data_IF_481148776950
#
_entry.id   IF_481148776950
#
_cell.length_a   1.000
_cell.length_b   1.000
_cell.length_c   1.000
_cell.angle_alpha   90.00
_cell.angle_beta   90.00
_cell.angle_gamma   90.00
#
_symmetry.space_group_name_H-M   'P 1'
#
loop_
_entity.id
_entity.type
_entity.pdbx_description
1 polymer ?
#
# COMPACT_ATOMS: atom_id res chain seq x y z
N UNK A 1 32.77 0.22 -22.36
CA UNK A 1 33.16 0.51 -21.14
C UNK A 1 33.63 -0.67 -20.36
N UNK A 2 32.64 -1.57 -19.89
CA UNK A 2 33.58 -2.36 -18.90
C UNK A 2 34.53 -2.85 -18.98
N UNK A 3 34.93 -3.56 -20.48
CA UNK A 3 36.02 -4.19 -20.41
C UNK A 3 37.21 -3.28 -20.33
N UNK A 4 37.21 -1.67 -20.36
CA UNK A 4 37.98 -1.19 -20.10
C UNK A 4 38.64 -1.25 -18.92
N UNK A 5 37.69 -1.13 -17.92
CA UNK A 5 37.58 -1.36 -16.49
C UNK A 5 38.41 -2.92 -16.03
N UNK A 6 37.98 -4.04 -16.23
CA UNK A 6 37.48 -5.39 -16.05
C UNK A 6 38.91 -5.84 -15.90
N UNK A 7 39.72 -5.22 -17.52
CA UNK A 7 40.63 -5.91 -18.12
C UNK A 7 41.98 -5.40 -16.82
N UNK A 8 42.18 -4.58 -16.91
CA UNK A 8 43.37 -3.84 -15.62
C UNK A 8 43.11 -4.18 -14.34
N UNK A 9 41.66 -4.24 -14.25
CA UNK A 9 41.56 -5.35 -12.49
C UNK A 9 41.58 -6.70 -12.34
N UNK A 10 42.08 -7.16 -13.43
CA UNK A 10 42.34 -8.49 -13.58
C UNK A 10 41.12 -9.36 -13.67
N UNK A 11 39.84 -8.99 -13.79
CA UNK A 11 38.40 -10.04 -14.21
C UNK A 11 38.60 -10.49 -15.44
N UNK A 12 38.75 -11.73 -15.30
CA UNK A 12 39.09 -12.84 -16.41
C UNK A 12 37.92 -13.10 -17.36
N UNK A 13 36.46 -12.67 -15.90
CA UNK A 13 35.12 -13.35 -16.68
C UNK A 13 34.72 -11.52 -17.56
N UNK A 14 34.39 -12.25 -18.99
CA UNK A 14 33.46 -11.51 -19.42
C UNK A 14 31.83 -10.79 -19.35
N UNK A 15 32.41 -9.86 -18.08
CA UNK A 15 31.44 -9.12 -18.01
C UNK A 15 30.60 -8.22 -19.29
N UNK A 16 29.29 -8.45 -19.82
CA UNK A 16 28.73 -8.12 -20.43
C UNK A 16 27.61 -6.76 -19.39
N UNK A 17 27.71 -5.63 -20.02
CA UNK A 17 26.86 -5.00 -19.54
C UNK A 17 25.19 -4.80 -19.25
N UNK A 18 24.54 -5.21 -19.91
CA UNK A 18 23.59 -6.28 -20.09
C UNK A 18 23.29 -7.90 -20.00
N UNK A 19 23.83 -8.63 -18.18
CA UNK A 19 23.34 -9.91 -18.09
C UNK A 19 22.27 -9.62 -17.77
N UNK A 20 21.30 -10.76 -18.16
CA UNK A 20 19.64 -10.25 -18.19
C UNK A 20 19.21 -11.20 -16.62
N UNK A 21 20.15 -11.05 -15.62
CA UNK A 21 19.79 -11.91 -14.63
C UNK A 21 21.26 -11.07 -13.54
N UNK A 22 20.96 -10.49 -12.85
CA UNK A 22 21.92 -9.24 -12.26
C UNK A 22 22.46 -10.52 -10.86
N UNK A 23 24.59 -10.39 -10.68
CA UNK A 23 24.56 -10.58 -9.63
C UNK A 23 24.51 -10.40 -8.35
N UNK A 24 23.78 -8.55 -8.09
CA UNK A 24 23.08 -8.78 -6.62
C UNK A 24 21.67 -9.52 -6.33
N UNK A 25 21.66 -9.77 -7.47
CA UNK A 25 19.97 -10.40 -7.12
C UNK A 25 20.00 -11.56 -7.38
N UNK A 26 20.52 -12.23 -8.18
CA UNK A 26 20.81 -13.81 -8.33
C UNK A 26 21.45 -14.04 -6.43
N UNK A 27 22.46 -13.05 -6.19
CA UNK A 27 22.84 -13.32 -4.79
C UNK A 27 21.74 -13.34 -3.52
N UNK A 28 20.83 -12.49 -3.64
CA UNK A 28 19.71 -12.08 -2.83
C UNK A 28 18.85 -13.01 -3.29
N UNK A 29 18.17 -13.61 -4.24
CA UNK A 29 17.86 -15.05 -4.78
C UNK A 29 18.10 -16.21 -4.30
N UNK A 30 19.39 -16.52 -3.94
CA UNK A 30 20.22 -17.57 -2.75
C UNK A 30 20.04 -17.53 -1.77
N UNK A 31 19.57 -16.49 -1.21
CA UNK A 31 19.42 -16.23 0.10
C UNK A 31 18.37 -16.89 0.82
N UNK A 32 18.11 -18.02 1.63
CA UNK A 32 16.83 -18.81 1.95
C UNK A 32 15.44 -18.15 2.79
N UNK A 33 16.17 -16.49 3.10
CA UNK A 33 15.23 -15.88 4.30
C UNK A 33 14.59 -14.71 3.08
N UNK A 34 14.88 -14.27 2.00
CA UNK A 34 14.26 -13.57 1.16
C UNK A 34 13.12 -14.94 -0.02
N UNK A 35 12.29 -14.97 0.20
CA UNK A 35 11.06 -15.00 -0.84
C UNK A 35 11.43 -14.81 -2.50
N UNK A 36 11.56 -16.11 -3.23
CA UNK A 36 11.79 -15.72 -4.83
C UNK A 36 10.91 -14.91 -5.28
N UNK A 37 9.61 -15.28 -4.60
CA UNK A 37 8.46 -13.87 -5.19
C UNK A 37 9.36 -12.39 -5.36
N UNK A 38 9.63 -12.03 -3.81
CA UNK A 38 9.82 -10.79 -3.45
C UNK A 38 11.07 -10.40 -4.53
N UNK A 39 11.77 -10.62 -5.36
CA UNK A 39 13.21 -10.25 -5.84
C UNK A 39 12.54 -10.52 -7.82
N UNK A 40 11.78 -11.54 -8.31
CA UNK A 40 11.06 -11.72 -9.53
C UNK A 40 10.60 -11.01 -9.52
N UNK A 41 9.43 -10.61 -8.69
CA UNK A 41 8.31 -8.94 -8.95
C UNK A 41 9.13 -7.92 -9.28
N UNK A 42 10.69 -7.35 -8.48
CA UNK A 42 11.05 -6.78 -8.86
C UNK A 42 12.45 -6.55 -9.94
N UNK A 43 12.97 -8.04 -10.76
CA UNK A 43 14.07 -7.60 -11.24
C UNK A 43 13.37 -7.82 -13.09
N UNK A 44 11.94 -8.17 -13.39
CA UNK A 44 11.88 -7.89 -14.74
C UNK A 44 10.78 -6.47 -15.05
N UNK A 45 11.27 -5.55 -16.14
CA UNK A 45 11.03 -4.76 -16.04
C UNK A 45 9.67 -4.45 -17.38
N UNK A 46 8.82 -5.55 -17.12
CA UNK A 46 7.30 -5.53 -17.59
C UNK A 46 6.17 -4.91 -16.87
N UNK A 47 6.07 -3.61 -17.34
CA UNK A 47 5.23 -2.44 -16.57
C UNK A 47 3.40 -3.51 -16.78
N UNK A 48 3.19 -4.16 -17.91
CA UNK A 48 1.93 -4.66 -17.58
C UNK A 48 1.70 -5.67 -16.85
N UNK A 49 2.18 -5.89 -16.13
CA UNK A 49 1.73 -6.99 -14.78
C UNK A 49 1.09 -6.02 -13.38
N UNK A 50 -0.35 -6.28 -13.59
CA UNK A 50 -0.95 -5.47 -11.84
C UNK A 50 -0.24 -5.96 -11.06
N UNK A 51 0.57 -7.80 -10.97
CA UNK A 51 0.85 -8.16 -9.82
C UNK A 51 2.17 -7.18 -9.26
N UNK A 52 2.67 -6.81 -9.88
CA UNK A 52 4.11 -5.86 -9.81
C UNK A 52 3.49 -5.03 -8.83
N UNK A 53 2.47 -3.84 -9.04
CA UNK A 53 1.93 -2.75 -8.43
C UNK A 53 1.87 -3.60 -7.20
N UNK A 54 0.97 -4.12 -7.11
CA UNK A 54 0.34 -5.35 -5.73
C UNK A 54 1.56 -5.58 -4.87
N UNK A 55 2.99 -6.41 -5.27
CA UNK A 55 4.00 -6.73 -4.82
C UNK A 55 4.81 -5.63 -4.26
N UNK A 56 4.63 -4.65 -4.75
CA UNK A 56 4.95 -2.93 -3.56
C UNK A 56 3.98 -2.19 -2.76
N UNK A 57 3.01 -2.48 -3.37
CA UNK A 57 1.55 -2.16 -2.55
C UNK A 57 1.47 -2.86 -1.39
N UNK A 58 1.75 -3.93 -1.02
CA UNK A 58 1.62 -5.11 -0.73
C UNK A 58 2.86 -5.53 0.55
N UNK A 59 3.44 -5.66 0.20
CA UNK A 59 5.02 -6.10 0.70
C UNK A 59 5.39 -5.15 2.10
N UNK A 60 5.10 -5.13 2.94
CA UNK A 60 5.56 -4.01 3.92
C UNK A 60 6.86 -3.26 4.15
N UNK A 61 7.32 -2.13 4.52
CA UNK A 61 8.38 -1.55 4.72
C UNK A 61 9.20 -2.79 5.67
N UNK A 62 9.10 -3.23 5.82
CA UNK A 62 10.18 -4.70 6.37
C UNK A 62 10.92 -5.24 5.82
N UNK A 63 10.17 -6.16 4.55
CA UNK A 63 10.62 -6.82 3.18
C UNK A 63 11.17 -6.35 2.35
N UNK A 64 11.05 -5.24 2.48
CA UNK A 64 11.91 -3.92 1.82
C UNK A 64 13.07 -3.46 1.85
N UNK A 65 13.29 -3.34 3.37
CA UNK A 65 14.52 -3.25 3.86
C UNK A 65 15.18 -4.65 4.24
N UNK A 66 14.73 -5.88 4.44
CA UNK A 66 15.69 -7.12 3.85
C UNK A 66 16.13 -7.11 2.53
N UNK A 67 15.39 -6.97 1.55
CA UNK A 67 15.96 -6.81 0.33
C UNK A 67 17.13 -5.90 0.33
N UNK A 68 16.83 -5.04 0.58
CA UNK A 68 17.87 -4.03 0.46
C UNK A 68 18.89 -4.19 1.28
N UNK A 69 19.27 -5.23 2.11
CA UNK A 69 20.04 -5.36 3.14
C UNK A 69 20.71 -6.28 2.17
N UNK A 70 20.42 -7.13 2.01
CA UNK A 70 21.10 -8.44 0.83
C UNK A 70 21.27 -7.77 -0.22
N UNK A 71 21.09 -6.90 -0.88
CA UNK A 71 22.32 -5.98 -2.03
C UNK A 71 23.10 -5.14 -1.64
N UNK A 72 22.62 -4.99 -0.79
CA UNK A 72 23.59 -4.40 -0.19
C UNK A 72 25.15 -4.96 0.83
N UNK A 73 24.98 -6.34 0.90
CA UNK A 73 25.84 -7.32 1.37
C UNK A 73 25.56 -7.44 2.93
N UNK A 74 24.56 -7.29 3.23
CA UNK A 74 24.33 -7.32 4.88
C UNK A 74 23.24 -8.63 4.90
N UNK A 75 23.41 -9.41 5.99
CA UNK A 75 22.44 -10.37 6.17
C UNK A 75 20.66 -9.64 6.41
N UNK A 76 19.97 -10.61 5.79
CA UNK A 76 18.07 -9.78 6.05
C UNK A 76 17.57 -9.29 7.17
N UNK A 77 18.12 -9.96 8.81
CA UNK A 77 17.99 -9.49 10.48
C UNK A 77 19.10 -8.08 10.46
N UNK A 78 20.06 -8.31 9.90
CA UNK A 78 21.16 -7.25 10.25
C UNK A 78 20.68 -5.42 10.51
N UNK A 79 20.69 -5.02 11.44
CA UNK A 79 20.54 -3.57 11.56
C UNK A 79 22.08 -3.15 11.54
N UNK A 80 22.35 -2.41 10.20
CA UNK A 80 23.19 -1.86 10.38
C UNK A 80 23.01 -0.76 10.73
N UNK A 81 24.03 0.18 11.42
CA UNK A 81 24.13 0.90 12.09
C UNK A 81 24.61 2.07 11.19
N UNK A 82 23.56 2.73 10.65
CA UNK A 82 23.44 4.21 9.52
C UNK A 82 24.36 5.57 10.75
N UNK A 83 25.60 6.03 10.32
CA UNK A 83 26.21 7.06 10.88
C UNK A 83 25.64 8.91 10.02
N UNK A 84 25.64 9.20 10.98
CA UNK A 84 24.65 10.72 10.99
C UNK A 84 25.32 11.86 11.46
N UNK A 85 25.70 12.82 10.80
CA UNK A 85 26.03 13.97 11.47
C UNK A 85 25.28 14.62 12.66
N UNK A 86 23.96 14.69 12.14
CA UNK A 86 23.40 15.48 13.53
C UNK A 86 23.36 14.75 14.60
N UNK A 87 23.62 13.29 14.65
CA UNK A 87 23.68 12.42 16.45
C UNK A 87 25.03 12.66 16.80
N UNK A 88 26.48 13.04 15.56
CA UNK A 88 27.31 13.29 16.23
C UNK A 88 27.32 14.98 17.38
N UNK A 89 26.51 15.88 16.55
CA UNK A 89 26.41 17.03 17.39
C UNK A 89 25.65 17.18 18.51
N UNK A 90 24.30 16.43 18.55
CA UNK A 90 24.09 16.18 19.94
C UNK A 90 24.63 15.65 21.06
N UNK A 91 26.15 15.26 20.94
CA UNK A 91 26.80 15.31 22.15
C UNK A 91 28.09 16.04 22.28
N UNK A 92 28.04 17.17 21.81
CA UNK A 92 28.41 18.38 21.87
C UNK A 92 27.53 20.05 22.39
N UNK A 93 26.74 20.07 23.51
CA UNK A 93 25.83 20.43 24.08
C UNK A 93 26.61 22.08 23.76
N UNK A 94 27.33 22.71 23.14
CA UNK A 94 27.59 24.03 23.51
C UNK A 94 27.36 24.93 21.99
N UNK A 95 25.99 25.38 22.01
CA UNK A 95 26.13 27.21 21.28
C UNK A 95 26.17 27.25 19.92
N UNK A 96 24.81 28.35 19.29
CA UNK A 96 24.99 28.90 18.38
C UNK A 96 25.22 29.08 17.33
N UNK A 97 26.48 28.48 16.83
CA UNK A 97 26.81 28.94 15.33
C UNK A 97 27.05 27.03 14.84
N UNK A 98 26.19 26.67 13.73
CA UNK A 98 25.74 25.42 13.10
C UNK A 98 27.02 24.53 13.14
N UNK A 99 27.51 23.32 13.94
CA UNK A 99 28.65 22.36 14.02
C UNK A 99 29.21 22.61 12.92
N UNK A 100 30.97 22.79 13.01
CA UNK A 100 31.29 22.49 11.97
C UNK A 100 31.63 21.51 10.94
N UNK A 101 31.05 20.32 11.00
CA UNK A 101 30.19 19.08 10.60
C UNK A 101 29.30 19.73 9.75
N UNK A 102 28.56 20.38 9.81
CA UNK A 102 27.11 20.46 9.56
C UNK A 102 27.66 21.85 8.39
N UNK A 103 28.39 22.62 8.57
CA UNK A 103 29.18 24.02 7.85
C UNK A 103 30.04 23.56 6.34
N UNK A 104 30.65 21.99 6.88
CA UNK A 104 31.18 21.33 5.80
C UNK A 104 30.20 20.58 4.96
N UNK A 105 28.85 19.99 5.65
CA UNK A 105 28.36 19.68 4.48
C UNK A 105 27.14 20.63 3.79
N UNK A 106 26.95 21.94 3.89
CA UNK A 106 26.24 23.29 3.34
C UNK A 106 27.53 23.27 2.38
N UNK A 107 28.21 23.45 2.70
CA UNK A 107 29.89 23.80 1.40
C UNK A 107 29.78 22.45 0.38
N UNK A 108 29.21 21.74 0.56
CA UNK A 108 29.54 21.04 -0.21
C UNK A 108 27.83 20.47 -1.04
N UNK A 109 27.04 20.83 -0.51
CA UNK A 109 25.86 21.41 -1.01
C UNK A 109 25.56 21.74 -2.15
N UNK A 110 24.99 21.27 -2.97
CA UNK A 110 24.65 22.10 -4.63
C UNK A 110 23.23 22.86 -4.71
N UNK A 111 22.59 23.60 -4.59
CA UNK A 111 21.24 24.12 -4.26
C UNK A 111 20.28 23.72 -5.65
N UNK A 112 21.41 23.52 -6.88
CA UNK A 112 20.64 22.64 -7.98
C UNK A 112 20.03 21.68 -7.56
N UNK A 113 20.68 20.27 -6.61
CA UNK A 113 20.01 18.84 -6.87
C UNK A 113 19.53 19.24 -5.73
N UNK A 114 18.14 18.61 -5.83
CA UNK A 114 16.82 17.85 -4.63
C UNK A 114 16.96 16.80 -4.01
N UNK A 115 18.24 16.95 -2.91
CA UNK A 115 18.80 15.82 -2.10
C UNK A 115 18.12 16.68 -0.71
N UNK A 116 17.57 15.62 0.19
CA UNK A 116 17.07 15.78 1.30
C UNK A 116 18.11 15.83 2.47
N UNK A 117 18.04 17.33 2.98
CA UNK A 117 19.01 17.13 3.95
C UNK A 117 19.84 16.16 5.47
N UNK A 118 18.27 15.14 5.55
CA UNK A 118 19.38 13.95 5.98
C UNK A 118 20.30 12.79 5.22
N UNK A 119 19.89 13.13 4.06
CA UNK A 119 20.62 12.32 3.09
C UNK A 119 22.09 12.75 3.31
N UNK A 120 22.17 14.27 2.68
CA UNK A 120 23.69 14.83 3.07
C UNK A 120 24.01 14.56 4.17
N UNK A 121 23.73 14.32 5.44
CA UNK A 121 24.13 14.24 6.84
C UNK A 121 24.59 12.92 6.63
N UNK A 122 23.87 11.71 6.51
CA UNK A 122 24.83 10.97 6.02
C UNK A 122 25.87 10.95 5.21
N UNK A 123 25.62 11.08 4.20
CA UNK A 123 26.62 11.00 3.07
C UNK A 123 27.85 11.74 3.68
N UNK A 124 27.72 12.95 4.16
CA UNK A 124 29.07 13.68 4.69
C UNK A 124 29.27 13.28 5.99
N UNK A 125 28.35 12.29 6.90
CA UNK A 125 29.44 11.62 7.89
C UNK A 125 30.22 10.33 7.69
N UNK A 126 29.76 9.45 6.55
CA UNK A 126 30.35 8.80 5.82
C UNK A 126 31.98 9.37 5.09
N UNK A 127 31.27 10.48 4.34
CA UNK A 127 32.70 10.97 3.62
C UNK A 127 33.88 11.68 4.81
N UNK A 128 33.31 11.83 6.10
CA UNK A 128 34.31 12.10 7.41
C UNK A 128 34.76 11.41 7.29
N UNK A 129 34.60 10.38 7.85
CA UNK A 129 34.25 9.04 8.23
C UNK A 129 36.19 8.57 7.36
N UNK A 130 35.89 8.09 5.87
CA UNK A 130 36.63 7.76 5.42
C UNK A 130 37.71 8.63 4.41
N UNK A 131 37.77 10.48 4.70
CA UNK A 131 38.68 11.17 4.02
C UNK A 131 39.71 11.07 4.42
N UNK A 132 40.44 10.53 5.43
CA UNK A 132 41.73 10.48 5.81
C UNK A 132 42.60 9.44 4.58
N UNK A 133 41.70 8.39 4.44
CA UNK A 133 42.28 7.09 3.60
C UNK A 133 42.13 7.21 2.52
N UNK A 134 41.09 7.88 2.18
CA UNK A 134 40.90 9.20 0.45
C UNK A 134 41.72 9.92 0.38
N UNK A 135 42.26 10.27 0.90
CA UNK A 135 43.37 11.51 0.67
C UNK A 135 44.89 11.33 1.11
N UNK A 136 45.11 9.89 1.50
CA UNK A 136 46.40 8.50 1.49
C UNK A 136 46.36 8.23 0.09
N UNK A 137 45.13 7.68 -0.22
CA UNK A 137 45.23 7.09 -1.23
C UNK A 137 45.05 7.70 -2.65
N UNK A 138 44.45 8.71 -3.05
CA UNK A 138 44.46 9.60 -4.22
C UNK A 138 44.28 11.52 -3.69
N UNK A 139 45.38 11.58 -3.37
CA UNK A 139 45.72 13.35 -2.81
C UNK A 139 45.34 14.20 -3.83
N UNK A 140 45.22 13.78 -5.37
CA UNK A 140 45.44 14.61 -6.76
C UNK A 140 43.73 14.17 -7.00
N UNK A 141 43.26 13.35 -6.29
CA UNK A 141 41.78 13.11 -6.89
C UNK A 141 40.68 14.73 -6.76
N UNK A 142 40.08 14.47 -7.94
CA UNK A 142 38.90 15.92 -7.70
C UNK A 142 38.77 16.03 -6.14
N UNK A 143 37.79 14.85 -5.91
CA UNK A 143 37.27 14.68 -4.20
C UNK A 143 38.26 15.47 -3.66
N UNK A 144 38.85 15.09 -3.39
CA UNK A 144 40.35 15.55 -2.31
C UNK A 144 40.60 16.97 -2.65
N UNK A 145 40.39 17.24 -3.52
CA UNK A 145 40.34 18.95 -3.96
C UNK A 145 39.72 19.81 -3.49
N UNK A 146 38.33 19.16 -3.72
CA UNK A 146 36.93 19.75 -3.43
C UNK A 146 36.74 19.78 -2.23
N UNK A 147 37.31 18.61 -1.65
CA UNK A 147 36.72 18.48 0.25
C UNK A 147 37.69 19.89 0.82
N UNK A 148 39.17 20.01 0.48
CA UNK A 148 40.02 20.34 0.70
C UNK A 148 39.73 22.18 0.75
N UNK A 149 39.06 22.20 -0.64
CA UNK A 149 38.56 23.80 -0.78
C UNK A 149 37.60 23.78 0.13
N UNK A 150 36.75 23.15 0.65
CA UNK A 150 35.24 23.49 1.37
C UNK A 150 35.81 23.29 2.85
N UNK A 151 36.86 22.75 3.41
CA UNK A 151 37.82 22.57 4.32
C UNK A 151 38.22 24.24 4.95
N UNK A 152 38.62 24.62 4.50
CA UNK A 152 39.35 25.86 4.08
C UNK A 152 38.22 27.22 3.74
N UNK A 153 37.43 26.81 3.08
CA UNK A 153 36.30 27.81 3.06
C UNK A 153 35.37 28.21 4.12
N UNK A 154 34.91 27.17 5.01
CA UNK A 154 34.22 26.75 6.19
C UNK A 154 35.61 26.98 7.32
N UNK A 155 36.59 27.62 7.04
CA UNK A 155 37.72 27.47 8.41
C UNK A 155 37.90 26.24 8.82
N UNK A 156 37.89 25.03 8.58
CA UNK A 156 37.75 23.76 9.63
C UNK A 156 39.26 23.38 9.54
N UNK A 157 39.95 23.11 10.54
CA UNK A 157 41.53 22.33 10.28
C UNK A 157 41.26 21.16 9.86
N UNK A 158 42.13 20.46 9.52
CA UNK A 158 42.44 18.98 9.55
C UNK A 158 42.49 18.26 10.48
N UNK A 159 42.86 19.15 11.53
CA UNK A 159 42.90 18.22 12.85
C UNK A 159 41.46 17.86 13.66
N UNK A 160 40.75 18.55 12.99
CA UNK A 160 39.29 18.37 13.64
C UNK A 160 38.49 17.12 12.16
N UNK A 161 39.03 17.52 11.15
CA UNK A 161 38.47 16.11 10.29
C UNK A 161 38.64 15.05 10.96
N UNK A 162 40.34 15.02 11.23
CA UNK A 162 40.76 13.46 11.93
C UNK A 162 40.04 13.50 13.26
N UNK A 163 39.78 14.17 13.63
CA UNK A 163 38.95 14.27 15.48
C UNK A 163 37.40 13.50 15.27
N UNK A 164 37.04 14.12 14.04
CA UNK A 164 35.35 13.41 13.70
C UNK A 164 35.71 12.01 13.15
N UNK A 165 36.42 11.60 11.97
CA UNK A 165 36.63 10.35 11.51
C UNK A 165 36.67 9.59 12.80
N UNK A 166 37.67 9.65 13.24
CA UNK A 166 38.09 9.03 15.07
C UNK A 166 36.65 9.03 15.87
N UNK A 167 35.98 9.86 15.79
CA UNK A 167 34.75 9.64 16.50
C UNK A 167 34.00 9.22 16.02
N UNK A 168 33.74 9.02 14.50
CA UNK A 168 32.85 7.98 13.83
C UNK A 168 33.20 6.83 13.16
N UNK A 169 34.39 6.28 13.56
CA UNK A 169 34.73 5.01 13.84
C UNK A 169 34.46 4.26 15.17
N UNK A 170 34.54 5.12 16.01
CA UNK A 170 34.12 4.73 16.98
C UNK A 170 32.39 4.34 18.16
N UNK A 171 31.80 5.01 17.16
CA UNK A 171 30.44 5.00 17.07
C UNK A 171 29.44 4.05 17.13
N UNK A 172 30.02 3.45 16.36
CA UNK A 172 29.24 1.97 15.87
C UNK A 172 29.37 1.03 16.97
N UNK A 173 30.34 0.66 17.70
CA UNK A 173 31.01 0.31 18.78
C UNK A 173 29.93 0.77 20.43
N UNK A 174 30.36 2.29 20.11
CA UNK A 174 29.25 2.74 21.06
C UNK A 174 27.56 2.18 21.16
N UNK A 175 27.10 2.00 20.02
CA UNK A 175 25.83 2.10 19.71
C UNK A 175 25.13 0.60 19.72
N UNK A 176 25.81 -0.06 19.65
CA UNK A 176 26.08 -1.53 19.48
C UNK A 176 25.82 -1.85 21.43
N UNK A 177 27.05 -1.62 21.89
CA UNK A 177 26.95 -1.38 23.44
C UNK A 177 25.91 -0.39 24.07
N UNK A 178 25.34 0.24 24.09
CA UNK A 178 23.83 0.89 23.92
C UNK A 178 22.74 -0.06 23.92
N UNK A 179 22.34 -0.74 22.70
CA UNK A 179 21.35 -1.41 22.12
C UNK A 179 21.22 -2.69 23.24
N UNK A 180 22.60 -3.54 23.23
CA UNK A 180 22.58 -4.47 24.28
C UNK A 180 22.32 -4.24 25.43
N UNK A 181 22.89 -3.04 26.13
CA UNK A 181 22.20 -2.49 27.25
C UNK A 181 20.54 -2.14 27.70
N UNK A 182 20.45 -1.30 26.24
CA UNK A 182 18.62 -1.49 26.37
C UNK A 182 17.87 -2.44 26.07
N UNK A 183 18.44 -3.60 25.22
CA UNK A 183 18.05 -5.04 25.53
C UNK A 183 18.02 -5.74 26.56
N UNK A 184 18.95 -5.58 27.49
CA UNK A 184 18.92 -6.24 28.92
C UNK A 184 17.42 -5.37 30.16
N UNK A 185 17.60 -4.14 29.95
CA UNK A 185 16.42 -3.77 30.56
C UNK A 185 15.28 -3.52 30.36
N UNK A 186 14.77 -4.22 28.92
CA UNK A 186 13.24 -3.90 28.23
C UNK A 186 12.62 -4.92 28.42
N UNK A 187 13.02 -5.97 29.24
CA UNK A 187 12.48 -7.34 29.65
C UNK A 187 11.15 -7.18 30.12
N UNK A 188 10.87 -6.06 30.69
CA UNK A 188 9.22 -5.85 31.28
C UNK A 188 8.96 -4.13 30.82
N UNK A 189 8.24 -4.19 29.81
CA UNK A 189 7.73 -2.91 29.25
C UNK A 189 6.03 -3.11 29.67
N UNK A 190 5.33 -2.36 30.52
CA UNK A 190 4.06 -2.36 30.32
C UNK A 190 2.79 -2.16 29.02
N UNK A 191 3.62 -1.45 27.89
CA UNK A 191 3.10 -1.94 26.74
C UNK A 191 2.62 -3.31 26.19
N UNK A 192 3.18 -4.11 26.63
CA UNK A 192 3.40 -5.55 26.04
C UNK A 192 2.74 -6.58 26.56
N UNK A 193 2.71 -6.08 27.58
CA UNK A 193 1.67 -6.81 28.92
C UNK A 193 0.22 -6.58 28.08
N UNK A 194 -0.03 -5.40 28.16
CA UNK A 194 -1.54 -4.79 27.99
C UNK A 194 -1.83 -5.51 26.62
N UNK A 195 -0.99 -5.63 25.68
CA UNK A 195 -1.06 -6.15 24.52
C UNK A 195 -1.26 -7.67 24.98
N UNK A 196 -0.48 -8.43 25.40
CA UNK A 196 -0.81 -9.48 25.48
C UNK A 196 -2.24 -10.11 26.51
N UNK A 197 -2.76 -9.14 26.91
CA UNK A 197 -3.89 -9.06 28.21
C UNK A 197 -4.62 -8.83 26.87
N UNK A 198 -5.11 -7.93 26.31
CA UNK A 198 -5.74 -8.05 25.16
C UNK A 198 -5.79 -8.81 24.21
N UNK A 199 -4.97 -9.87 23.63
CA UNK A 199 -5.01 -10.96 23.40
C UNK A 199 -5.98 -11.97 23.97
N UNK A 200 -5.39 -11.93 25.71
CA UNK A 200 -5.93 -13.17 26.36
C UNK A 200 -7.78 -12.73 26.34
N UNK A 201 -7.98 -11.79 26.03
CA UNK A 201 -9.34 -11.20 26.40
C UNK A 201 -9.93 -11.41 25.56
N UNK A 202 -9.48 -11.51 23.90
CA UNK A 202 -10.46 -11.67 22.67
C UNK A 202 -10.52 -13.47 22.41
N UNK A 203 -9.12 -13.89 22.93
CA UNK A 203 -9.58 -15.74 23.11
C UNK A 203 -10.32 -16.30 23.58
N UNK A 204 -10.25 -15.24 25.02
CA UNK A 204 -11.41 -15.98 25.59
C UNK A 204 -13.28 -15.52 25.55
N UNK A 205 -13.11 -14.41 24.90
CA UNK A 205 -14.65 -13.93 24.06
C UNK A 205 -14.92 -14.54 22.96
N UNK A 206 -13.99 -15.30 22.40
CA UNK A 206 -14.04 -16.29 21.16
C UNK A 206 -14.54 -17.28 21.45
N UNK A 207 -13.83 -18.43 22.85
CA UNK A 207 -14.63 -19.55 23.36
C UNK A 207 -15.76 -19.19 23.49
N UNK A 208 -15.98 -17.80 24.64
CA UNK A 208 -17.59 -18.18 24.68
C UNK A 208 -18.63 -18.11 24.16
N UNK A 209 -18.55 -16.72 22.66
CA UNK A 209 -19.49 -17.31 21.60
C UNK A 209 -19.12 -18.40 20.91
N UNK A 210 -17.99 -19.09 20.80
CA UNK A 210 -18.30 -20.19 20.59
C UNK A 210 -18.83 -21.43 21.33
N UNK A 211 -19.40 -21.52 22.32
CA UNK A 211 -20.17 -21.81 23.40
C UNK A 211 -21.16 -21.71 23.41
N UNK A 212 -21.89 -19.90 23.29
CA UNK A 212 -22.53 -19.20 23.08
C UNK A 212 -23.69 -20.10 21.66
N UNK A 213 -22.92 -20.37 20.66
CA UNK A 213 -23.44 -20.67 19.50
C UNK A 213 -23.46 -22.34 19.25
N UNK A 214 -22.56 -23.15 20.12
CA UNK A 214 -23.21 -24.80 20.42
C UNK A 214 -24.06 -24.37 21.22
N UNK A 215 -24.80 -23.66 22.33
CA UNK A 215 -26.15 -23.82 23.38
C UNK A 215 -26.73 -23.30 22.07
N UNK A 216 -27.03 -22.12 21.29
CA UNK A 216 -27.71 -22.09 19.49
C UNK A 216 -27.74 -23.11 18.64
N UNK A 217 -27.03 -23.78 18.83
CA UNK A 217 -27.16 -24.86 18.02
C UNK A 217 -27.96 -26.17 18.69
N UNK A 218 -27.30 -26.50 20.13
CA UNK A 218 -28.48 -27.41 20.42
C UNK A 218 -29.88 -27.01 20.71
N UNK A 219 -30.20 -25.78 20.89
CA UNK A 219 -31.46 -25.61 21.11
C UNK A 219 -32.73 -25.06 19.99
N UNK A 220 -31.56 -24.94 18.58
CA UNK A 220 -32.38 -24.94 17.32
C UNK A 220 -32.47 -26.89 16.82
N UNK A 221 -31.49 -27.98 17.51
CA UNK A 221 -31.94 -29.12 17.43
C UNK A 221 -32.46 -29.88 18.24
N UNK A 222 -34.08 -29.24 18.94
CA UNK A 222 -34.55 -30.04 20.05
C UNK A 222 -35.96 -30.21 19.61
N UNK A 223 -36.37 -31.55 19.27
CA UNK A 223 -37.28 -31.73 18.27
C UNK A 223 -38.69 -31.51 19.51
N UNK A 224 -39.60 -30.62 18.63
CA UNK A 224 -40.59 -30.01 18.94
C UNK A 224 -42.18 -31.31 18.75
N UNK A 225 -41.94 -32.22 19.67
CA UNK A 225 -43.34 -33.27 19.95
C UNK A 225 -44.87 -32.48 19.96
N UNK A 226 -45.33 -33.08 18.59
CA UNK A 226 -46.27 -32.58 18.52
C UNK A 226 -47.92 -31.79 19.67
N UNK A 227 -48.67 -30.79 18.73
CA UNK A 227 -49.88 -31.32 18.70
C UNK A 227 -50.38 -30.44 17.74
N UNK A 228 -51.51 -31.14 16.72
CA UNK A 228 -52.61 -30.69 16.19
C UNK A 228 -52.91 -31.70 14.88
N UNK A 229 -53.83 -32.53 14.54
CA UNK A 229 -54.23 -33.14 13.60
C UNK A 229 -54.36 -32.59 11.96
N UNK A 230 -55.11 -33.42 10.85
CA UNK A 230 -55.43 -33.60 10.08
C UNK A 230 -55.37 -32.84 8.67
N UNK A 231 -55.26 -33.93 7.85
CA UNK A 231 -55.78 -34.24 6.51
C UNK A 231 -55.76 -33.15 5.67
N UNK A 232 -54.96 -32.79 4.68
CA UNK A 232 -55.22 -33.81 3.64
C UNK A 232 -54.04 -33.69 2.02
N UNK A 233 -53.27 -34.04 1.58
CA UNK A 233 -52.85 -34.59 0.15
C UNK A 233 -53.14 -33.64 -0.91
N UNK A 234 -52.09 -33.76 -1.79
CA UNK A 234 -50.62 -34.45 -2.01
C UNK A 234 -49.71 -33.84 -2.78
N UNK A 235 -48.63 -34.01 -3.04
CA UNK A 235 -47.68 -34.04 -4.13
C UNK A 235 -46.60 -32.40 -4.21
N UNK A 236 -45.35 -32.73 -4.16
CA UNK A 236 -44.28 -33.17 -4.15
C UNK A 236 -43.53 -32.78 -4.00
N UNK A 237 -42.23 -32.79 -3.00
CA UNK A 237 -41.33 -32.09 -2.91
C UNK A 237 -39.70 -32.96 -2.63
N UNK A 238 -38.86 -33.35 -3.24
CA UNK A 238 -38.06 -34.02 -3.12
C UNK A 238 -37.02 -33.60 -3.71
N UNK A 239 -35.71 -32.46 -3.41
CA UNK A 239 -35.03 -33.01 -1.89
C UNK A 239 -33.85 -32.76 -2.12
N UNK A 240 -33.39 -31.65 -0.97
CA UNK A 240 -32.20 -31.73 -0.17
C UNK A 240 -30.83 -31.91 -1.79
N UNK A 241 -30.05 -30.32 -0.92
CA UNK A 241 -28.79 -31.09 -0.85
C UNK A 241 -28.00 -29.96 -0.33
N UNK A 242 -27.24 -29.68 1.32
CA UNK A 242 -26.33 -29.15 1.65
C UNK A 242 -25.17 -29.36 0.62
N UNK A 243 -24.30 -28.36 0.31
CA UNK A 243 -22.53 -28.70 0.05
C UNK A 243 -22.20 -27.37 0.59
N UNK A 244 -20.70 -27.54 1.18
CA UNK A 244 -19.95 -26.29 1.64
C UNK A 244 -19.38 -25.80 0.52
N UNK A 245 -18.89 -24.64 0.77
CA UNK A 245 -17.59 -23.68 0.28
C UNK A 245 -17.88 -22.02 -0.01
N UNK A 246 -16.47 -21.77 1.09
CA UNK A 246 -15.95 -20.65 0.63
C UNK A 246 -17.32 -19.18 0.64
N UNK A 247 -17.42 -18.30 1.08
CA UNK A 247 -17.82 -17.19 0.98
C UNK A 247 -17.29 -15.83 0.10
N UNK A 248 -17.23 -16.38 -1.21
CA UNK A 248 -16.86 -15.28 -2.21
C UNK A 248 -18.63 -15.51 -2.92
N UNK A 249 -19.68 -15.08 -1.73
CA UNK A 249 -21.02 -14.98 -2.55
C UNK A 249 -21.21 -13.16 -2.52
N UNK A 250 -21.81 -13.44 -4.45
CA UNK A 250 -21.86 -11.97 -5.19
C UNK A 250 -22.35 -11.08 -4.60
N UNK A 251 -22.06 -9.60 -4.05
CA UNK A 251 -23.09 -8.45 -3.56
C UNK A 251 -23.96 -8.10 -4.78
N UNK A 252 -25.10 -8.47 -4.20
CA UNK A 252 -25.84 -7.59 -5.44
C UNK A 252 -25.80 -5.92 -6.03
N UNK A 253 -25.87 -5.71 -6.98
CA UNK A 253 -25.63 -3.96 -7.38
C UNK A 253 -26.72 -3.04 -6.43
N UNK A 254 -27.57 -3.34 -6.04
CA UNK A 254 -28.41 -2.38 -4.56
C UNK A 254 -27.65 -2.08 -3.51
N UNK A 255 -27.09 -3.46 -3.12
CA UNK A 255 -26.39 -4.28 -1.92
C UNK A 255 -25.15 -2.60 -2.18
N UNK A 256 -24.26 -2.89 -3.17
CA UNK A 256 -23.26 -2.01 -3.41
C UNK A 256 -23.57 -0.56 -3.59
N UNK A 257 -24.69 -0.12 -4.33
CA UNK A 257 -25.19 1.38 -3.87
C UNK A 257 -25.30 1.94 -2.49
N UNK A 258 -26.23 0.94 -1.77
CA UNK A 258 -26.35 0.96 -0.39
C UNK A 258 -25.10 1.29 0.76
N UNK A 259 -24.20 0.26 0.60
CA UNK A 259 -23.47 0.74 0.95
C UNK A 259 -22.29 1.98 0.73
N UNK A 260 -22.11 2.49 -0.51
CA UNK A 260 -21.59 3.75 -1.04
C UNK A 260 -22.66 5.10 -0.55
N UNK A 261 -23.63 4.82 0.04
CA UNK A 261 -24.54 6.26 0.75
C UNK A 261 -24.42 6.12 2.14
N UNK A 262 -24.57 4.53 2.78
CA UNK A 262 -25.01 4.49 4.12
C UNK A 262 -24.04 4.55 4.91
N UNK A 263 -22.37 3.89 4.45
CA UNK A 263 -21.61 3.26 4.93
C UNK A 263 -21.22 4.45 6.23
N UNK A 264 -19.88 4.05 7.31
CA UNK A 264 -19.43 4.98 8.13
C UNK A 264 -18.29 4.84 8.22
N UNK A 265 -16.84 5.43 8.23
CA UNK A 265 -17.04 6.50 6.58
C UNK A 265 -17.76 6.08 5.32
N UNK A 266 -18.32 7.25 5.08
CA UNK A 266 -18.62 6.86 3.54
C UNK A 266 -17.85 5.99 2.17
N UNK A 267 -18.35 4.89 1.99
CA UNK A 267 -17.36 4.36 1.19
C UNK A 267 -16.77 5.26 0.29
N UNK A 268 -17.14 6.48 -0.50
CA UNK A 268 -16.25 7.28 -0.95
C UNK A 268 -15.14 8.19 -0.59
N UNK A 269 -14.96 7.79 1.37
CA UNK A 269 -13.63 8.03 1.76
C UNK A 269 -13.10 6.59 2.67
N UNK A 270 -13.69 5.32 1.61
CA UNK A 270 -12.96 4.24 2.20
C UNK A 270 -11.20 4.12 1.80
N UNK A 271 -10.34 3.57 2.69
CA UNK A 271 -9.04 3.30 1.98
C UNK A 271 -8.65 2.35 1.66
N UNK A 272 -9.65 1.51 1.09
CA UNK A 272 -9.72 0.66 -0.04
C UNK A 272 -10.11 1.24 -1.26
N UNK A 273 -8.39 1.65 -1.99
CA UNK A 273 -8.79 2.17 -3.31
C UNK A 273 -9.62 1.01 -4.41
N UNK A 274 -9.27 0.14 -4.18
CA UNK A 274 -10.16 -0.97 -5.45
C UNK A 274 -11.31 -1.18 -4.51
N UNK A 275 -11.73 -1.46 -3.90
CA UNK A 275 -13.47 -1.43 -3.46
C UNK A 275 -13.78 -0.43 -3.92
N UNK A 276 -12.93 0.19 -3.14
CA UNK A 276 -13.75 2.38 -3.83
C UNK A 276 -14.19 2.28 -5.27
N UNK A 277 -12.92 2.09 -5.84
CA UNK A 277 -13.04 2.26 -7.54
C UNK A 277 -14.19 0.93 -7.69
N UNK A 278 -14.20 -0.13 -7.56
CA UNK A 278 -15.04 -0.64 -8.41
C UNK A 278 -16.71 -0.60 -7.82
N UNK A 279 -16.90 0.17 -6.17
CA UNK A 279 -18.10 0.27 -6.23
C UNK A 279 -18.41 1.67 -6.71
N UNK A 280 -17.40 2.88 -6.98
CA UNK A 280 -17.81 3.94 -7.83
C UNK A 280 -18.48 3.54 -9.38
N UNK A 281 -17.72 2.41 -10.03
CA UNK A 281 -17.86 2.51 -11.25
C UNK A 281 -19.42 1.84 -11.12
N UNK A 282 -19.66 0.56 -10.45
CA UNK A 282 -20.86 0.00 -10.08
C UNK A 282 -22.09 1.03 -10.64
N UNK A 283 -21.57 2.00 -8.79
CA UNK A 283 -22.53 3.29 -8.91
C UNK A 283 -22.72 4.25 -9.84
N UNK A 284 -22.31 4.76 -10.62
CA UNK A 284 -22.04 5.40 -11.69
C UNK A 284 -22.59 4.59 -12.75
N UNK A 285 -22.34 3.54 -13.16
CA UNK A 285 -23.49 2.74 -13.91
C UNK A 285 -24.46 2.16 -13.65
N UNK A 286 -25.23 2.64 -12.63
CA UNK A 286 -26.53 2.37 -12.26
C UNK A 286 -27.31 3.81 -11.95
N UNK A 287 -26.54 4.22 -12.23
CA UNK A 287 -27.05 6.16 -12.26
C UNK A 287 -27.37 6.62 -13.74
N UNK A 288 -26.65 6.41 -14.45
CA UNK A 288 -27.26 5.91 -16.12
C UNK A 288 -28.66 5.80 -16.51
N UNK A 289 -28.95 4.92 -15.77
CA UNK A 289 -30.49 4.04 -16.28
C UNK A 289 -31.28 4.69 -15.50
N UNK A 290 -30.98 5.23 -13.85
CA UNK A 290 -32.38 6.35 -13.64
C UNK A 290 -32.47 7.81 -14.55
N UNK A 291 -33.34 6.93 -15.44
CA UNK A 291 -33.86 8.14 -16.35
C UNK A 291 -34.86 9.46 -17.04
N UNK A 292 -34.94 9.09 -15.59
CA UNK A 292 -36.32 10.39 -14.83
C UNK A 292 -35.08 11.35 -13.74
N UNK A 293 -34.28 10.93 -13.52
CA UNK A 293 -33.27 11.40 -12.15
C UNK A 293 -33.69 10.94 -10.83
N UNK A 294 -33.03 11.51 -10.00
CA UNK A 294 -33.13 10.69 -8.57
C UNK A 294 -32.81 12.07 -7.85
N UNK A 295 -33.16 12.06 -6.63
CA UNK A 295 -33.34 12.97 -5.29
C UNK A 295 -32.70 11.99 -3.53
N UNK A 296 -31.56 12.20 -3.16
CA UNK A 296 -30.85 11.64 -2.22
C UNK A 296 -30.86 12.72 -1.14
N UNK A 297 -31.59 13.49 -0.19
CA UNK A 297 -31.33 14.27 0.71
C UNK A 297 -31.09 13.44 2.17
N UNK A 298 -29.42 13.96 2.62
CA UNK A 298 -29.04 13.72 3.69
C UNK A 298 -29.96 13.80 4.93
N UNK A 299 -30.76 14.70 4.89
CA UNK A 299 -31.31 15.28 6.17
C UNK A 299 -32.43 14.68 6.35
N UNK A 300 -33.34 14.00 5.63
CA UNK A 300 -34.25 13.45 5.26
C UNK A 300 -34.17 12.28 6.59
N UNK A 301 -35.48 11.88 7.30
CA UNK A 301 -35.66 11.05 7.97
C UNK A 301 -35.65 9.88 7.46
N UNK A 302 -36.22 9.45 6.21
CA UNK A 302 -36.31 8.72 5.46
C UNK A 302 -34.98 8.23 4.13
N UNK A 303 -33.99 8.83 4.38
CA UNK A 303 -33.01 8.96 4.00
C UNK A 303 -32.75 7.42 3.34
N UNK A 304 -32.37 6.90 4.58
CA UNK A 304 -32.33 5.07 4.18
C UNK A 304 -32.88 4.43 3.31
N UNK A 305 -34.40 4.75 3.28
CA UNK A 305 -35.19 3.89 2.90
C UNK A 305 -35.45 4.62 1.47
N UNK A 306 -35.05 5.90 0.90
CA UNK A 306 -34.84 6.71 -0.39
C UNK A 306 -33.64 5.74 -1.11
N UNK A 307 -32.20 6.00 -0.19
CA UNK A 307 -31.04 5.02 -1.19
C UNK A 307 -31.82 3.95 -1.17
N UNK A 308 -32.48 2.55 -0.98
CA UNK A 308 -32.17 1.62 -0.77
C UNK A 308 -33.67 1.64 -2.23
N UNK A 309 -34.42 2.53 -2.20
CA UNK A 309 -35.57 2.63 -2.89
C UNK A 309 -35.30 2.65 -4.25
N UNK A 310 -34.34 3.56 -4.81
CA UNK A 310 -33.48 4.52 -5.76
C UNK A 310 -32.05 3.31 -6.04
N UNK A 311 -31.85 2.79 -5.97
CA UNK A 311 -30.72 1.67 -5.06
C UNK A 311 -31.25 0.60 -6.38
N UNK A 312 -32.27 -0.18 -5.52
CA UNK A 312 -33.68 -1.49 -6.65
C UNK A 312 -33.92 -1.02 -7.66
N UNK A 313 -34.38 0.21 -7.73
CA UNK A 313 -34.82 1.01 -9.18
C UNK A 313 -33.91 0.94 -10.44
N UNK A 314 -32.84 1.27 -9.97
CA UNK A 314 -31.59 1.51 -11.17
C UNK A 314 -31.00 -0.06 -11.45
N UNK A 315 -31.03 -0.71 -9.87
CA UNK A 315 -30.51 -2.34 -10.21
C UNK A 315 -31.73 -3.32 -11.45
N UNK A 316 -32.87 -3.13 -11.09
CA UNK A 316 -33.97 -3.44 -11.96
C UNK A 316 -33.44 -2.93 -13.74
N UNK A 317 -33.58 -1.79 -13.53
CA UNK A 317 -33.11 -0.91 -15.01
C UNK A 317 -31.88 -1.42 -15.20
N UNK A 318 -30.73 -1.51 -15.06
CA UNK A 318 -29.18 -2.10 -15.63
C UNK A 318 -29.56 -3.51 -15.92
N UNK A 319 -30.30 -4.76 -14.96
CA UNK A 319 -30.43 -5.74 -15.34
C UNK A 319 -31.17 -6.47 -16.41
N UNK A 320 -32.66 -5.11 -16.71
CA UNK A 320 -33.11 -5.36 -17.98
C UNK A 320 -32.70 -5.10 -19.32
N UNK A 321 -31.98 -3.90 -19.44
CA UNK A 321 -30.90 -4.00 -20.64
C UNK A 321 -29.93 -5.03 -20.56
N UNK A 322 -29.21 -5.39 -19.45
CA UNK A 322 -28.26 -6.68 -20.17
C UNK A 322 -28.99 -7.70 -20.39
N UNK A 323 -30.25 -8.16 -19.87
CA UNK A 323 -31.17 -9.31 -20.20
C UNK A 323 -31.48 -9.12 -22.06
N UNK A 324 -31.99 -7.51 -22.19
CA UNK A 324 -32.04 -7.16 -23.84
C UNK A 324 -30.74 -7.44 -24.65
N UNK A 325 -29.66 -7.53 -24.49
CA UNK A 325 -28.32 -7.92 -24.92
C UNK A 325 -27.56 -9.11 -24.66
N UNK A 326 -28.37 -10.25 -23.87
CA UNK A 326 -28.67 -11.20 -23.77
C UNK A 326 -27.26 -11.50 -22.33
N UNK A 327 -26.92 -11.02 -21.62
CA UNK A 327 -26.43 -11.09 -20.75
C UNK A 327 -26.95 -11.37 -19.57
N UNK A 328 -26.24 -12.56 -18.62
CA UNK A 328 -27.18 -13.32 -17.57
C UNK A 328 -26.14 -12.71 -16.21
N UNK A 329 -25.79 -11.56 -16.60
CA UNK A 329 -24.92 -10.71 -15.50
C UNK A 329 -26.02 -10.88 -14.20
N UNK A 330 -25.80 -10.67 -12.72
CA UNK A 330 -26.81 -10.48 -11.80
C UNK A 330 -26.43 -9.64 -10.33
N UNK A 331 -24.77 -9.88 -10.15
CA UNK A 331 -24.03 -9.52 -9.51
C UNK A 331 -23.26 -8.18 -9.78
N UNK A 332 -23.12 -7.43 -8.57
CA UNK A 332 -22.43 -5.87 -8.97
C UNK A 332 -20.76 -6.53 -10.11
N UNK A 333 -20.27 -7.31 -9.31
CA UNK A 333 -19.39 -7.17 -10.35
C UNK A 333 -19.16 -7.88 -11.87
N UNK A 334 -19.92 -9.04 -12.27
CA UNK A 334 -20.85 -9.57 -13.19
C UNK A 334 -21.35 -7.80 -13.98
N UNK A 335 -22.26 -7.33 -13.48
CA UNK A 335 -23.10 -6.02 -14.30
C UNK A 335 -21.58 -4.96 -15.00
N UNK A 336 -20.75 -4.67 -13.70
CA UNK A 336 -19.89 -4.23 -14.22
C UNK A 336 -18.54 -5.10 -15.13
N UNK A 337 -18.45 -6.02 -15.47
CA UNK A 337 -17.60 -6.88 -16.35
C UNK A 337 -18.38 -6.49 -17.78
N UNK A 338 -19.45 -6.96 -17.81
CA UNK A 338 -21.18 -6.66 -18.95
C UNK A 338 -20.61 -5.26 -19.35
N UNK A 339 -20.82 -3.94 -18.55
CA UNK A 339 -21.30 -2.33 -18.74
C UNK A 339 -19.93 -1.61 -19.84
N UNK A 340 -18.47 -2.79 -19.16
CA UNK A 340 -17.26 -1.93 -19.25
C UNK A 340 -16.99 -2.28 -20.66
N UNK A 341 -17.18 -2.82 -21.45
CA UNK A 341 -16.86 -3.04 -23.08
C UNK A 341 -18.25 -2.23 -23.44
N UNK A 342 -19.15 -2.52 -23.18
CA UNK A 342 -20.22 -1.57 -23.79
C UNK A 342 -20.46 -0.28 -23.59
N UNK A 343 -19.67 0.27 -22.32
CA UNK A 343 -18.87 1.69 -22.84
C UNK A 343 -18.23 1.88 -23.37
N UNK A 344 -16.69 1.21 -23.82
CA UNK A 344 -15.93 1.04 -24.55
C UNK A 344 -16.62 0.90 -26.08
N UNK A 345 -17.99 0.42 -26.20
CA UNK A 345 -17.97 0.76 -27.81
C UNK A 345 -19.10 1.65 -27.99
N UNK A 346 -19.14 2.80 -27.07
CA UNK A 346 -19.95 3.58 -27.21
C UNK A 346 -22.07 3.21 -27.39
N UNK A 347 -21.47 2.02 -26.69
CA UNK A 347 -23.36 1.62 -26.78
C UNK A 347 -24.28 2.12 -25.78
N UNK A 348 -23.13 2.96 -24.33
CA UNK A 348 -23.76 3.48 -23.40
C UNK A 348 -23.77 5.51 -23.64
N UNK A 349 -23.40 5.34 -24.89
CA UNK A 349 -23.34 7.39 -24.95
C UNK A 349 -24.76 8.10 -24.77
N UNK A 350 -25.60 7.25 -25.64
CA UNK A 350 -27.26 8.10 -25.33
C UNK A 350 -27.46 7.95 -23.61
N UNK A 351 -27.01 7.28 -22.94
CA UNK A 351 -27.43 7.04 -21.44
C UNK A 351 -26.46 8.27 -21.15
N UNK A 352 -25.41 8.42 -20.75
CA UNK A 352 -24.24 9.17 -20.46
C UNK A 352 -24.71 10.84 -21.02
N UNK A 353 -25.13 11.17 -22.36
CA UNK A 353 -25.90 12.06 -22.66
C UNK A 353 -27.03 12.40 -22.10
N UNK A 354 -27.71 11.38 -21.52
CA UNK A 354 -29.06 11.90 -20.44
C UNK A 354 -28.70 12.17 -19.34
N UNK A 355 -27.84 11.45 -18.61
CA UNK A 355 -27.38 11.58 -17.28
C UNK A 355 -26.73 12.97 -17.67
N UNK A 356 -25.90 13.57 -18.33
CA UNK A 356 -25.65 15.07 -18.49
C UNK A 356 -26.19 16.06 -18.60
N UNK A 357 -28.01 15.38 -18.89
CA UNK A 357 -29.22 16.41 -19.64
C UNK A 357 -29.88 16.65 -18.05
N UNK A 358 -29.71 15.30 -17.05
CA UNK A 358 -30.71 15.24 -15.96
C UNK A 358 -29.69 16.45 -15.03
N UNK A 359 -28.46 16.29 -14.98
CA UNK A 359 -27.63 17.21 -13.97
C UNK A 359 -27.64 18.43 -14.42
N UNK A 360 -27.98 19.05 -15.87
CA UNK A 360 -27.44 20.28 -16.40
C UNK A 360 -29.12 20.79 -15.83
N UNK A 361 -30.04 19.82 -15.51
CA UNK A 361 -31.57 20.51 -15.34
C UNK A 361 -31.72 20.45 -14.34
N UNK A 362 -31.08 20.23 -12.88
CA UNK A 362 -31.14 19.98 -11.72
C UNK A 362 -32.09 19.10 -11.30
N UNK A 363 -32.33 17.64 -12.36
CA UNK A 363 -33.15 16.69 -11.32
C UNK A 363 -32.03 15.67 -11.09
N UNK A 364 -31.04 15.85 -10.55
CA UNK A 364 -30.17 14.84 -9.67
C UNK A 364 -29.86 15.40 -8.31
N UNK A 365 -30.36 15.04 -7.18
CA UNK A 365 -29.63 15.62 -5.75
C UNK A 365 -29.16 14.12 -5.39
N UNK A 366 -27.55 14.76 -5.78
CA UNK A 366 -26.54 13.27 -4.98
C UNK A 366 -25.85 13.94 -4.08
N UNK A 367 -25.47 13.22 -3.11
CA UNK A 367 -24.50 13.76 -2.08
C UNK A 367 -23.37 13.34 -1.89
N UNK A 368 -22.91 12.72 -3.15
CA UNK A 368 -21.60 12.26 -2.91
C UNK A 368 -20.90 13.30 -4.09
N UNK A 369 -19.45 13.73 -3.88
CA UNK A 369 -18.95 14.86 -4.62
C UNK A 369 -18.61 14.62 -5.81
N UNK A 370 -18.82 15.75 -6.50
CA UNK A 370 -19.05 15.86 -7.81
C UNK A 370 -17.78 15.03 -8.69
N UNK A 371 -17.01 15.09 -8.05
CA UNK A 371 -15.70 14.24 -8.76
C UNK A 371 -15.74 12.72 -9.34
N UNK A 372 -16.82 12.46 -8.03
CA UNK A 372 -17.45 10.73 -7.87
C UNK A 372 -18.58 10.33 -9.06
N UNK A 373 -19.06 11.43 -9.68
CA UNK A 373 -19.79 11.70 -10.24
C UNK A 373 -19.97 11.53 -11.79
N UNK A 374 -19.12 12.55 -12.35
CA UNK A 374 -18.56 12.55 -14.09
C UNK A 374 -17.14 11.70 -14.22
N UNK A 375 -17.25 10.31 -14.31
CA UNK A 375 -16.35 9.75 -14.68
C UNK A 375 -16.29 9.44 -16.53
N UNK A 376 -17.95 9.27 -16.77
CA UNK A 376 -17.91 8.17 -18.40
C UNK A 376 -18.31 9.66 -18.68
N UNK A 377 -17.06 9.76 -19.85
CA UNK A 377 -16.83 10.45 -21.07
C UNK A 377 -17.78 9.46 -22.04
N UNK A 378 -18.27 10.23 -23.07
CA UNK A 378 -19.14 9.27 -24.46
C UNK A 378 -17.70 9.42 -25.20
N UNK A 379 -17.83 7.62 -25.99
CA UNK A 379 -16.90 7.71 -26.69
C UNK A 379 -16.50 8.24 -28.11
N UNK A 380 -17.31 8.95 -28.50
CA UNK A 380 -17.52 9.94 -29.39
C UNK A 380 -17.30 8.94 -30.78
N UNK A 381 -18.62 8.59 -31.34
CA UNK A 381 -18.53 8.60 -32.73
C UNK A 381 -18.56 10.16 -33.76
N UNK A 382 -17.57 10.19 -34.41
CA UNK A 382 -17.24 10.81 -35.70
C UNK A 382 -18.13 10.06 -36.61
#
# INVERSE_FOLDING_TARGET
MLNRVAEPAGATATLTSHSFRRGGAQHANGDDRLAAQWIFDRGAWGMTKTNKAFAYITDTTREDRKVARVLSGWATDELPVVLDIAKLDHARETRTIASPPLQLMYCLKQHTLNVSTKVLSVLTAYLIRYYPQLKELAPTSPIVTRVEECLSAAHIMRADMLAWAVALNNEPLRLLKREMNFKTRKVTSPSTDHLVAVIHELIETNRTLALCLTILEARLLTPKKRLANTEAEQVGVTSRTKTQVQEEASHQPSTTWYEWYISVPRAWASSDHQKKSESRHVVVFMKLFLVDGFTLDINADDYKDQVLGVGRQAEAAVLAFLKTRKSNAKGAGSVLRALRPLHKSGALDEYIVGYKRLLAIDRIQDPAPVETQDILATVGHV
#
